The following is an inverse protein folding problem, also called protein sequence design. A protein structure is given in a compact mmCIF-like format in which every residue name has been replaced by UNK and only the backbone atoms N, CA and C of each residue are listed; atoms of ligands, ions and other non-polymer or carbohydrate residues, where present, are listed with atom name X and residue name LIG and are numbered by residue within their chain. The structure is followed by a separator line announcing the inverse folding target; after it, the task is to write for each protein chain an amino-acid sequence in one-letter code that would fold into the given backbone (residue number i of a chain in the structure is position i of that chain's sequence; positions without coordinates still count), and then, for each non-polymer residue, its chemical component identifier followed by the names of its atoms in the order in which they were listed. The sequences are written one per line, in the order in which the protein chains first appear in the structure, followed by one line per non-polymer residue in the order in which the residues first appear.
data_IF_301247970917
#
_entry.id   IF_301247970917
#
_cell.length_a   1.000
_cell.length_b   1.000
_cell.length_c   1.000
_cell.angle_alpha   90.00
_cell.angle_beta   90.00
_cell.angle_gamma   90.00
#
_symmetry.space_group_name_H-M   'P 1'
#
loop_
_entity.id
_entity.type
_entity.pdbx_description
1 polymer ?
#
# COMPACT_ATOMS: atom_id res chain seq x y z
N UNK A 1 -26.35 13.73 -57.72
CA UNK A 1 -25.20 14.39 -57.40
C UNK A 1 -24.93 14.81 -56.06
N UNK A 2 -23.87 14.30 -55.28
CA UNK A 2 -23.35 14.22 -54.27
C UNK A 2 -22.32 15.13 -54.31
N UNK A 3 -21.99 16.23 -53.42
CA UNK A 3 -21.04 16.96 -52.96
C UNK A 3 -21.54 17.94 -51.86
N UNK A 4 -21.84 17.96 -50.78
CA UNK A 4 -21.86 18.76 -49.21
C UNK A 4 -21.49 18.61 -48.73
N UNK A 5 -20.78 17.77 -47.86
CA UNK A 5 -20.34 17.30 -47.01
C UNK A 5 -18.80 17.84 -46.37
N UNK A 6 -18.23 18.35 -47.26
CA UNK A 6 -17.06 18.97 -47.05
C UNK A 6 -17.05 19.92 -45.99
N UNK A 7 -16.50 19.63 -44.64
CA UNK A 7 -16.31 20.62 -43.41
C UNK A 7 -15.07 21.63 -44.45
N UNK A 8 -15.29 23.09 -44.15
CA UNK A 8 -14.85 24.23 -44.54
C UNK A 8 -13.68 23.91 -43.79
N UNK A 9 -12.57 24.26 -44.40
CA UNK A 9 -11.14 24.08 -44.04
C UNK A 9 -11.29 25.08 -42.57
N UNK A 10 -12.23 25.88 -42.25
CA UNK A 10 -12.15 27.03 -41.07
C UNK A 10 -12.35 26.83 -39.88
N UNK A 11 -13.70 25.50 -40.09
CA UNK A 11 -14.12 24.85 -39.75
C UNK A 11 -13.51 23.32 -39.05
N UNK A 12 -13.01 23.55 -39.92
CA UNK A 12 -11.49 21.68 -39.35
C UNK A 12 -10.47 22.58 -38.72
N UNK A 13 -10.04 23.78 -39.01
CA UNK A 13 -9.05 24.24 -38.18
C UNK A 13 -9.39 24.48 -36.60
N UNK A 14 -10.79 25.25 -36.44
CA UNK A 14 -11.15 25.36 -35.22
C UNK A 14 -11.20 24.28 -34.28
N UNK A 15 -12.08 23.26 -35.00
CA UNK A 15 -12.40 21.88 -34.33
C UNK A 15 -10.80 21.40 -33.89
N UNK A 16 -9.64 21.58 -34.66
CA UNK A 16 -8.12 20.91 -34.28
C UNK A 16 -7.84 21.86 -33.05
N UNK A 17 -8.14 23.46 -33.40
CA UNK A 17 -7.29 23.97 -31.90
C UNK A 17 -7.81 23.90 -30.60
N UNK A 18 -9.28 23.47 -31.20
CA UNK A 18 -10.36 22.83 -29.37
C UNK A 18 -9.89 21.86 -29.11
N UNK A 19 -9.28 20.98 -29.86
CA UNK A 19 -9.28 19.62 -29.52
C UNK A 19 -7.35 20.11 -28.79
N UNK A 20 -6.37 20.42 -29.32
CA UNK A 20 -5.16 20.63 -29.12
C UNK A 20 -5.61 21.01 -27.06
N UNK A 21 -6.70 22.15 -27.06
CA UNK A 21 -6.75 23.18 -25.75
C UNK A 21 -7.10 22.03 -25.05
N UNK A 22 -8.02 21.32 -25.34
CA UNK A 22 -8.28 19.98 -24.21
C UNK A 22 -7.34 19.40 -23.99
N UNK A 23 -6.99 18.87 -24.89
CA UNK A 23 -5.45 18.09 -25.14
C UNK A 23 -4.67 18.14 -23.69
N UNK A 24 -4.23 19.83 -24.07
CA UNK A 24 -3.25 20.99 -23.21
C UNK A 24 -3.57 20.63 -21.43
N UNK A 25 -4.90 20.69 -21.86
CA UNK A 25 -5.72 20.91 -20.07
C UNK A 25 -6.10 19.20 -19.47
N UNK A 26 -5.98 18.29 -20.46
CA UNK A 26 -6.16 17.11 -19.69
C UNK A 26 -4.41 16.82 -19.13
N UNK A 27 -3.26 17.07 -20.00
CA UNK A 27 -1.68 16.84 -19.27
C UNK A 27 -1.90 17.29 -18.54
N UNK A 28 -2.32 19.37 -18.23
CA UNK A 28 -2.02 19.77 -16.99
C UNK A 28 -2.07 19.20 -15.95
N UNK A 29 -3.82 18.62 -15.82
CA UNK A 29 -4.39 18.02 -14.31
C UNK A 29 -3.60 16.99 -14.44
N UNK A 30 -2.99 15.92 -15.67
CA UNK A 30 -2.43 14.73 -14.91
C UNK A 30 -1.54 15.08 -14.15
N UNK A 31 -0.17 16.15 -14.83
CA UNK A 31 0.72 16.29 -14.10
C UNK A 31 0.48 16.79 -12.46
N UNK A 32 -0.43 17.60 -12.46
CA UNK A 32 -0.93 18.18 -10.96
C UNK A 32 -1.62 17.51 -10.42
N UNK A 33 -1.88 16.17 -10.58
CA UNK A 33 -2.91 14.72 -9.77
C UNK A 33 -1.09 13.87 -9.90
N UNK A 34 -0.42 13.97 -10.62
CA UNK A 34 0.98 13.18 -10.28
C UNK A 34 1.63 13.96 -9.08
N UNK A 35 1.63 14.98 -8.81
CA UNK A 35 2.92 16.06 -8.24
C UNK A 35 1.91 16.04 -6.85
N UNK A 36 0.52 15.67 -6.54
CA UNK A 36 -0.22 15.85 -5.45
C UNK A 36 0.00 13.89 -4.90
N UNK A 37 -0.23 13.16 -5.56
CA UNK A 37 0.18 12.18 -4.90
C UNK A 37 1.66 11.94 -4.93
N UNK A 38 2.85 12.10 -5.41
CA UNK A 38 4.08 12.48 -4.98
C UNK A 38 4.19 13.36 -3.74
N UNK A 39 3.48 14.09 -3.41
CA UNK A 39 3.65 15.10 -2.55
C UNK A 39 2.89 14.84 -1.00
N UNK A 40 1.85 13.88 -1.62
CA UNK A 40 0.92 13.12 -0.27
C UNK A 40 1.81 11.94 0.30
N UNK A 41 2.77 11.02 -0.59
CA UNK A 41 3.36 10.27 -0.40
C UNK A 41 4.76 10.65 0.33
N UNK A 42 5.27 11.70 -0.09
CA UNK A 42 6.38 12.17 0.78
C UNK A 42 5.87 12.32 1.95
N UNK A 43 4.64 13.08 2.09
CA UNK A 43 4.39 13.96 3.50
C UNK A 43 4.16 12.53 4.59
N UNK A 44 3.52 11.27 4.00
CA UNK A 44 3.14 10.45 4.49
C UNK A 44 4.47 9.76 5.28
N UNK A 45 4.87 9.52 4.00
CA UNK A 45 6.84 8.95 4.65
C UNK A 45 7.81 9.72 5.98
N UNK A 46 7.00 10.87 5.59
CA UNK A 46 7.55 12.00 6.70
C UNK A 46 6.91 11.62 8.03
N UNK A 47 5.91 11.44 8.27
CA UNK A 47 4.91 11.41 9.52
C UNK A 47 5.28 10.17 9.92
N UNK A 48 4.94 9.00 8.83
CA UNK A 48 5.20 7.77 9.58
C UNK A 48 7.13 8.14 10.31
N UNK A 49 7.99 8.63 9.66
CA UNK A 49 9.54 8.64 10.53
C UNK A 49 9.29 9.43 11.87
N UNK A 50 8.41 10.04 11.43
CA UNK A 50 7.65 11.53 13.23
C UNK A 50 7.17 10.28 13.72
N UNK A 51 6.40 9.75 13.51
CA UNK A 51 5.31 8.63 14.53
C UNK A 51 6.27 7.93 14.77
N UNK A 52 7.11 7.08 14.06
CA UNK A 52 8.07 6.25 14.76
C UNK A 52 9.39 6.67 15.55
N UNK A 53 9.93 7.78 15.40
CA UNK A 53 10.58 8.99 16.45
C UNK A 53 9.74 9.07 17.55
N UNK A 54 9.03 9.64 17.61
CA UNK A 54 7.87 9.82 18.61
C UNK A 54 7.61 8.73 19.13
N UNK A 55 6.86 7.75 18.65
CA UNK A 55 6.70 6.04 19.03
C UNK A 55 7.73 5.78 20.03
N UNK A 56 8.98 5.73 19.36
CA UNK A 56 9.88 5.50 19.54
C UNK A 56 10.82 6.06 21.01
N UNK A 57 9.85 7.39 21.35
CA UNK A 57 10.69 7.87 23.07
C UNK A 57 9.55 7.66 23.86
N UNK A 58 8.48 6.88 23.69
CA UNK A 58 7.38 6.58 24.22
C UNK A 58 7.57 5.11 25.06
N UNK A 59 7.58 4.38 23.48
CA UNK A 59 7.82 2.80 23.44
C UNK A 59 9.33 2.07 24.48
N UNK A 60 10.34 3.07 23.75
CA UNK A 60 11.81 2.76 24.11
C UNK A 60 12.51 3.17 25.33
N UNK A 61 11.75 3.83 26.44
CA UNK A 61 12.79 4.34 27.56
C UNK A 61 12.86 3.03 28.60
N UNK A 62 13.07 2.35 28.10
CA UNK A 62 13.16 0.78 29.37
C UNK A 62 14.61 0.37 28.74
N UNK A 63 15.97 0.78 29.26
CA UNK A 63 17.27 0.34 29.13
C UNK A 63 18.25 -0.58 28.91
N UNK A 64 16.85 -1.52 29.25
CA UNK A 64 17.47 -3.19 29.44
C UNK A 64 16.92 -4.04 28.66
N UNK A 65 16.50 -3.48 27.35
CA UNK A 65 15.58 -4.59 26.10
C UNK A 65 16.81 -4.26 24.65
N UNK A 66 18.03 -3.64 24.91
CA UNK A 66 18.52 -3.17 23.92
C UNK A 66 19.85 -3.12 24.12
N UNK A 67 20.60 -4.46 25.05
CA UNK A 67 22.16 -4.72 25.25
C UNK A 67 22.04 -6.57 24.39
N UNK A 68 21.72 -6.54 23.57
CA UNK A 68 22.68 -7.60 22.92
C UNK A 68 23.20 -7.49 21.60
N UNK A 69 24.51 -7.27 21.19
CA UNK A 69 25.22 -6.98 20.31
C UNK A 69 24.82 -8.11 19.10
N UNK A 70 24.65 -7.68 17.43
CA UNK A 70 25.26 -8.97 16.32
C UNK A 70 25.06 -10.25 16.43
N UNK A 71 23.48 -10.12 15.84
CA UNK A 71 23.42 -11.19 14.99
C UNK A 71 22.28 -10.78 13.90
N UNK A 72 22.28 -10.73 12.96
CA UNK A 72 21.47 -10.33 12.16
C UNK A 72 21.12 -11.24 11.82
N UNK A 73 19.46 -11.85 12.08
CA UNK A 73 18.89 -12.58 11.98
C UNK A 73 18.35 -13.40 10.75
N UNK A 74 19.25 -14.14 10.19
CA UNK A 74 18.73 -14.32 8.82
C UNK A 74 17.20 -15.17 8.65
N UNK A 75 16.16 -13.89 8.55
CA UNK A 75 14.96 -14.06 8.40
C UNK A 75 14.25 -14.83 7.00
N UNK A 76 14.16 -16.39 6.92
CA UNK A 76 13.64 -16.77 6.08
C UNK A 76 12.95 -16.32 5.57
N UNK A 77 12.93 -15.21 4.61
CA UNK A 77 11.96 -14.70 3.24
C UNK A 77 11.05 -16.14 3.11
N UNK A 78 9.68 -16.00 3.31
CA UNK A 78 8.84 -16.88 2.75
C UNK A 78 8.53 -16.95 1.20
N UNK A 79 7.41 -17.65 0.61
CA UNK A 79 7.71 -17.74 -0.81
C UNK A 79 7.04 -16.60 -1.55
N UNK A 80 5.93 -15.74 -0.57
CA UNK A 80 5.53 -14.60 -0.96
C UNK A 80 6.83 -13.16 -0.85
N UNK A 81 7.98 -13.34 -0.53
CA UNK A 81 8.99 -12.05 0.53
C UNK A 81 8.38 -11.44 1.63
N UNK A 82 7.41 -11.92 2.21
CA UNK A 82 7.09 -11.23 3.64
C UNK A 82 7.40 -12.15 4.65
N UNK A 83 8.04 -11.96 5.69
CA UNK A 83 8.27 -12.73 6.86
C UNK A 83 7.21 -12.92 8.11
N UNK A 84 7.39 -13.29 9.01
CA UNK A 84 6.48 -13.68 9.67
C UNK A 84 5.96 -12.59 10.64
N UNK A 85 7.71 -11.67 10.94
CA UNK A 85 6.80 -10.38 11.37
C UNK A 85 5.36 -9.92 10.93
N UNK A 86 5.93 -9.81 9.63
CA UNK A 86 5.02 -8.64 8.73
C UNK A 86 3.35 -8.94 8.48
N UNK A 87 3.49 -10.45 8.75
CA UNK A 87 2.19 -11.01 8.80
C UNK A 87 1.74 -10.78 9.97
N UNK A 88 2.57 -10.76 11.47
CA UNK A 88 1.83 -10.69 12.38
C UNK A 88 1.81 -9.31 12.63
N UNK A 89 2.30 -8.39 12.19
CA UNK A 89 1.70 -6.85 12.06
C UNK A 89 0.82 -6.61 11.37
N UNK A 90 0.62 -7.16 10.35
CA UNK A 90 -0.62 -6.89 9.21
C UNK A 90 -2.03 -7.85 10.58
N UNK A 91 -1.80 -8.94 10.88
CA UNK A 91 -2.81 -9.72 11.91
C UNK A 91 -3.32 -8.57 12.37
N UNK A 92 -2.26 -7.51 13.63
CA UNK A 92 -2.72 -6.61 14.45
C UNK A 92 -3.59 -5.80 14.18
N UNK A 93 -2.90 -5.21 12.98
CA UNK A 93 -3.54 -3.83 12.15
C UNK A 93 -5.14 -3.88 11.72
N UNK A 94 -4.97 -5.11 10.95
CA UNK A 94 -6.71 -6.17 11.11
C UNK A 94 -7.43 -5.89 12.09
N UNK A 95 -6.90 -5.91 13.17
CA UNK A 95 -7.41 -6.74 14.76
C UNK A 95 -8.10 -5.28 15.33
N UNK A 96 -6.79 -4.27 15.21
CA UNK A 96 -6.99 -3.12 15.71
C UNK A 96 -8.10 -2.16 15.06
N UNK A 97 -8.54 -2.44 13.53
CA UNK A 97 -9.50 -1.48 12.67
C UNK A 97 -10.78 -3.14 12.73
N UNK A 98 -11.06 -3.80 13.36
CA UNK A 98 -12.58 -4.42 14.57
C UNK A 98 -12.61 -5.17 13.20
N UNK A 99 -11.49 -6.38 12.43
CA UNK A 99 -11.47 -7.20 11.57
C UNK A 99 -11.86 -8.67 12.55
N UNK A 100 -12.65 -9.23 11.68
CA UNK A 100 -12.56 -10.53 12.14
C UNK A 100 -12.02 -11.99 12.16
N UNK A 101 -10.99 -12.51 12.83
CA UNK A 101 -10.14 -13.86 12.58
C UNK A 101 -10.34 -14.45 11.33
N UNK A 102 -11.89 -14.37 10.85
CA UNK A 102 -11.93 -15.10 9.61
C UNK A 102 -12.04 -14.23 8.29
N UNK A 103 -12.05 -13.13 8.37
CA UNK A 103 -12.07 -11.83 7.62
C UNK A 103 -10.69 -11.45 7.22
N UNK A 104 -9.47 -11.66 8.11
CA UNK A 104 -8.33 -11.73 7.97
C UNK A 104 -7.77 -13.03 7.66
N UNK A 105 -7.75 -13.94 7.70
CA UNK A 105 -7.98 -15.57 7.31
C UNK A 105 -8.26 -15.01 5.27
N UNK A 106 -9.30 -14.90 5.37
CA UNK A 106 -9.75 -14.60 3.84
C UNK A 106 -9.21 -13.26 3.63
N UNK A 107 -8.65 -12.33 3.84
CA UNK A 107 -8.16 -11.68 3.17
C UNK A 107 -6.48 -12.00 2.80
N UNK A 108 -5.67 -12.27 3.59
CA UNK A 108 -4.75 -13.59 3.70
C UNK A 108 -4.48 -14.65 2.28
N UNK A 109 -5.61 -15.17 2.58
CA UNK A 109 -5.90 -16.08 1.11
C UNK A 109 -6.40 -15.23 0.03
N UNK A 110 -6.37 -14.15 -0.23
CA UNK A 110 -7.19 -13.16 -1.80
C UNK A 110 -5.79 -12.43 -1.87
N UNK A 111 -5.37 -12.39 -0.79
CA UNK A 111 -3.41 -11.60 -1.03
C UNK A 111 -2.18 -12.68 -1.59
N UNK A 112 -2.58 -13.84 -1.74
CA UNK A 112 -1.94 -15.19 -2.31
C UNK A 112 -0.70 -15.56 -1.34
N UNK A 113 -0.79 -14.68 0.16
CA UNK A 113 -0.05 -15.21 1.01
C UNK A 113 -0.10 -16.55 1.63
N UNK A 114 1.26 -17.06 1.22
CA UNK A 114 1.37 -18.96 1.90
C UNK A 114 1.34 -18.58 3.30
N UNK A 115 0.42 -19.89 3.95
CA UNK A 115 0.72 -20.10 5.08
C UNK A 115 2.28 -20.70 5.53
N UNK A 116 2.26 -20.36 6.72
CA UNK A 116 3.72 -20.80 7.34
C UNK A 116 4.49 -22.00 7.09
N UNK A 117 3.19 -22.72 7.04
CA UNK A 117 3.03 -24.24 6.51
C UNK A 117 3.62 -24.48 4.98
N UNK A 118 3.78 -23.59 4.49
CA UNK A 118 3.59 -23.59 2.91
C UNK A 118 2.67 -24.42 2.05
N UNK A 119 1.34 -24.58 3.31
CA UNK A 119 0.70 -25.42 2.96
C UNK A 119 -0.92 -25.09 2.74
N UNK A 120 -1.92 -25.35 2.33
CA UNK A 120 -3.36 -24.99 2.12
C UNK A 120 -3.14 -23.36 2.31
N UNK A 121 -4.74 -23.04 2.79
CA UNK A 121 -5.59 -21.38 3.24
C UNK A 121 -5.20 -21.29 4.31
N UNK A 122 -5.07 -19.72 4.61
CA UNK A 122 -5.16 -19.35 6.06
C UNK A 122 -6.16 -19.88 6.42
N UNK A 123 -6.34 -20.02 7.72
CA UNK A 123 -8.18 -20.44 8.67
C UNK A 123 -7.40 -19.08 10.06
N UNK A 124 -9.06 -19.12 10.33
CA UNK A 124 -9.32 -18.04 11.19
C UNK A 124 -8.77 -18.26 13.23
N UNK A 125 -8.60 -19.91 12.76
CA UNK A 125 -8.01 -20.60 14.14
C UNK A 125 -6.48 -20.12 14.15
N UNK A 126 -5.79 -20.42 13.21
CA UNK A 126 -4.25 -20.16 12.85
C UNK A 126 -4.04 -18.62 13.20
N UNK A 127 -4.87 -17.81 12.47
CA UNK A 127 -4.91 -16.18 12.82
C UNK A 127 -5.04 -16.22 14.16
N UNK A 128 -5.70 -16.66 14.61
CA UNK A 128 -6.24 -16.70 16.40
C UNK A 128 -4.72 -16.67 17.55
N UNK A 129 -4.43 -18.01 17.08
CA UNK A 129 -2.89 -18.86 17.51
C UNK A 129 -2.22 -17.93 17.45
N UNK A 130 -2.00 -16.73 16.18
CA UNK A 130 -1.14 -15.84 15.92
C UNK A 130 -0.82 -14.88 16.56
N UNK A 131 -2.09 -14.09 17.09
CA UNK A 131 -2.27 -13.27 17.38
C UNK A 131 -2.45 -13.36 19.18
N UNK A 132 -2.55 -14.76 19.63
CA UNK A 132 -2.62 -14.62 20.81
C UNK A 132 -1.27 -15.26 21.85
N UNK A 133 -0.24 -15.89 20.62
CA UNK A 133 0.99 -16.38 20.70
C UNK A 133 1.98 -14.76 20.67
N UNK A 134 1.47 -13.68 20.37
CA UNK A 134 2.49 -12.55 20.79
C UNK A 134 1.93 -11.96 22.19
N UNK A 135 1.15 -12.45 22.60
CA UNK A 135 0.67 -11.47 24.22
C UNK A 135 0.81 -12.45 25.02
#
# INVERSE_FOLDING_TARGET
MNNDNLIQPTELLRNISEFIRSMDNLLKKYNSSAEELQKSEAEMLENINTFVGHSGSMLFNDPKRFTDGTKKPEYKIGPSGRTKSDVAILIDTMRENGATFKAIADHLTDENIPTFSGRGEWHAQTVQRLFEKKN
#
